data_IF_329179551096
#
_entry.id   IF_329179551096
#
_cell.length_a   1.000
_cell.length_b   1.000
_cell.length_c   1.000
_cell.angle_alpha   90.00
_cell.angle_beta   90.00
_cell.angle_gamma   90.00
#
_symmetry.space_group_name_H-M   'P 1'
#
loop_
_entity.id
_entity.type
_entity.pdbx_description
1 polymer ?
#
# COMPACT_ATOMS: atom_id res chain seq x y z
N UNK A 1 -0.03 -34.22 39.20
CA UNK A 1 -1.13 -33.37 38.16
C UNK A 1 -1.14 -32.13 38.09
N UNK A 2 -0.53 -31.23 37.67
CA UNK A 2 0.59 -31.56 36.38
C UNK A 2 -0.61 -31.43 35.28
N UNK A 3 -0.50 -30.54 34.77
CA UNK A 3 -0.81 -30.18 32.85
C UNK A 3 -0.58 -28.44 32.80
N UNK A 4 0.79 -27.98 32.55
CA UNK A 4 1.39 -27.06 31.34
C UNK A 4 0.48 -25.78 31.51
N UNK A 5 1.51 -24.33 32.11
CA UNK A 5 1.45 -23.73 31.22
C UNK A 5 1.59 -23.62 29.71
N UNK A 6 0.71 -22.87 28.73
CA UNK A 6 1.01 -23.11 27.19
C UNK A 6 2.10 -21.98 27.25
N UNK A 7 3.24 -22.35 27.00
CA UNK A 7 4.45 -21.04 26.35
C UNK A 7 3.85 -19.85 25.65
N UNK A 8 3.86 -18.88 25.64
CA UNK A 8 3.86 -17.44 24.67
C UNK A 8 5.52 -18.13 24.11
N UNK A 9 4.99 -19.22 22.78
CA UNK A 9 5.47 -18.95 22.06
C UNK A 9 5.95 -17.69 20.96
N UNK A 10 7.10 -17.52 20.76
CA UNK A 10 7.79 -16.22 20.08
C UNK A 10 6.73 -15.66 18.66
N UNK A 11 6.02 -14.96 19.75
CA UNK A 11 5.02 -14.38 18.44
C UNK A 11 5.87 -13.39 17.98
N UNK A 12 6.00 -13.74 16.90
CA UNK A 12 6.69 -12.04 15.75
C UNK A 12 5.97 -11.47 15.50
N UNK A 13 5.96 -10.54 15.88
CA UNK A 13 5.01 -9.03 15.33
C UNK A 13 4.59 -9.25 13.35
N UNK A 14 3.53 -9.15 12.88
CA UNK A 14 3.42 -8.78 11.94
C UNK A 14 3.17 -7.38 11.35
N UNK A 15 3.47 -7.19 10.38
CA UNK A 15 3.24 -5.60 9.58
C UNK A 15 2.52 -5.93 8.23
N UNK A 16 1.85 -5.40 8.04
CA UNK A 16 0.69 -5.35 6.67
C UNK A 16 0.46 -4.15 5.84
N UNK A 17 0.66 -4.26 4.78
CA UNK A 17 0.10 -3.21 3.64
C UNK A 17 -1.21 -3.46 3.06
N UNK A 18 -2.13 -2.62 2.91
CA UNK A 18 -3.57 -2.79 2.00
C UNK A 18 -3.28 -1.87 0.94
N UNK A 19 -3.65 -2.77 -0.27
CA UNK A 19 -3.69 -1.81 -1.29
C UNK A 19 -4.76 -2.14 -2.36
N UNK A 20 -5.53 -1.62 -3.39
CA UNK A 20 -6.37 -2.06 -4.23
C UNK A 20 -5.52 -1.72 -5.49
N UNK A 21 -6.26 -2.90 -6.20
CA UNK A 21 -6.36 -3.38 -7.44
C UNK A 21 -7.59 -2.92 -8.47
N UNK A 22 -7.15 -2.25 -9.90
CA UNK A 22 -8.52 -2.40 -10.20
C UNK A 22 -8.61 -3.25 -10.94
N UNK A 23 -9.94 -4.14 -11.21
CA UNK A 23 -10.08 -5.98 -11.47
C UNK A 23 -10.51 -5.10 -12.84
N UNK A 24 -10.89 -4.65 -13.66
CA UNK A 24 -12.02 -4.54 -14.77
C UNK A 24 -11.14 -5.25 -16.20
N UNK A 25 -9.89 -4.75 -16.35
CA UNK A 25 -9.08 -5.38 -17.66
C UNK A 25 -8.54 -7.18 -17.11
N UNK A 26 -8.86 -7.40 -15.80
CA UNK A 26 -8.32 -8.97 -15.57
C UNK A 26 -9.61 -10.04 -15.41
N UNK A 27 -10.87 -9.13 -15.22
CA UNK A 27 -11.47 -10.18 -15.73
C UNK A 27 -12.29 -11.07 -17.48
N UNK A 28 -12.59 -12.15 -17.37
CA UNK A 28 -12.80 -12.82 -18.55
C UNK A 28 -14.37 -12.63 -18.59
N UNK A 29 -15.12 -12.16 -19.34
CA UNK A 29 -14.84 -11.13 -20.10
C UNK A 29 -14.39 -9.40 -19.43
N UNK A 30 -13.04 -8.51 -20.22
CA UNK A 30 -12.66 -7.83 -19.42
C UNK A 30 -14.44 -6.84 -19.45
N UNK A 31 -14.31 -6.13 -17.94
CA UNK A 31 -15.30 -4.77 -17.54
C UNK A 31 -14.51 -3.55 -18.33
N UNK A 32 -15.51 -2.70 -19.62
CA UNK A 32 -15.35 -1.81 -19.81
C UNK A 32 -14.73 -0.70 -19.10
N UNK A 33 -14.19 0.07 -20.22
CA UNK A 33 -13.48 1.39 -18.98
C UNK A 33 -14.39 2.37 -18.34
N UNK A 34 -15.75 2.40 -19.25
CA UNK A 34 -16.34 3.59 -19.06
C UNK A 34 -17.42 2.86 -18.36
N UNK A 35 -17.65 1.49 -17.26
CA UNK A 35 -18.06 1.34 -16.20
C UNK A 35 -17.88 2.06 -14.96
N UNK A 36 -18.89 2.65 -14.20
CA UNK A 36 -19.27 3.69 -13.64
C UNK A 36 -19.04 3.09 -12.17
N UNK A 37 -19.29 1.79 -11.93
CA UNK A 37 -19.34 1.24 -10.51
C UNK A 37 -17.56 0.89 -10.42
N UNK A 38 -17.49 0.33 -9.02
CA UNK A 38 -16.64 0.33 -8.12
C UNK A 38 -16.14 -1.32 -8.65
N UNK A 39 -14.83 -1.60 -9.42
CA UNK A 39 -14.25 -3.11 -9.46
C UNK A 39 -12.94 -2.85 -9.06
N UNK A 40 -12.94 -2.76 -7.96
CA UNK A 40 -11.43 -2.82 -7.03
C UNK A 40 -11.81 -3.71 -6.33
N UNK A 41 -10.20 -4.81 -6.24
CA UNK A 41 -9.97 -5.85 -4.78
C UNK A 41 -9.13 -5.64 -4.18
N UNK A 42 -9.25 -5.60 -2.56
CA UNK A 42 -8.23 -5.53 -1.86
C UNK A 42 -6.90 -6.68 -1.90
N UNK A 43 -5.64 -6.35 -1.66
CA UNK A 43 -4.46 -6.88 -1.51
C UNK A 43 -3.84 -6.46 -0.13
N UNK A 44 -3.39 -7.33 0.36
CA UNK A 44 -2.85 -7.51 1.55
C UNK A 44 -1.49 -8.16 1.63
N UNK A 45 -0.52 -7.25 1.48
CA UNK A 45 0.90 -7.65 2.07
C UNK A 45 1.28 -8.11 3.47
N UNK A 46 1.74 -9.16 3.48
CA UNK A 46 2.07 -9.16 4.76
C UNK A 46 3.70 -9.78 5.54
N UNK A 47 4.69 -9.09 5.93
CA UNK A 47 5.26 -8.85 6.14
C UNK A 47 5.78 -9.24 7.80
N UNK A 48 7.17 -10.11 8.42
CA UNK A 48 7.62 -9.89 9.76
C UNK A 48 8.05 -8.88 10.32
N UNK A 49 7.35 -8.13 11.02
CA UNK A 49 7.76 -6.45 11.49
C UNK A 49 9.51 -6.77 11.41
N UNK A 50 10.39 -7.41 12.05
CA UNK A 50 11.65 -7.42 12.60
C UNK A 50 12.72 -7.52 11.25
N UNK A 51 11.80 -8.59 10.10
CA UNK A 51 12.53 -8.59 8.97
C UNK A 51 12.32 -7.11 8.22
N UNK A 52 11.18 -6.47 8.43
CA UNK A 52 11.16 -5.04 7.79
C UNK A 52 12.33 -4.10 8.17
N UNK A 53 12.72 -4.39 9.49
CA UNK A 53 13.27 -3.16 9.97
C UNK A 53 14.75 -3.80 10.22
N UNK A 54 14.94 -4.71 9.21
CA UNK A 54 16.80 -5.43 9.17
C UNK A 54 17.16 -4.87 7.50
N UNK A 55 18.48 -4.94 7.67
CA UNK A 55 19.75 -4.58 6.64
C UNK A 55 18.83 -4.39 5.14
N UNK A 56 17.80 -6.44 4.80
CA UNK A 56 17.36 -6.04 3.91
C UNK A 56 15.20 -5.82 3.70
N UNK A 57 15.52 -4.92 4.77
CA UNK A 57 13.97 -4.48 4.78
C UNK A 57 12.80 -4.22 3.70
N UNK A 58 13.93 -3.40 2.46
CA UNK A 58 13.64 -2.80 1.43
C UNK A 58 12.94 -4.25 0.31
N UNK A 59 13.71 -5.09 0.63
CA UNK A 59 13.81 -6.46 -0.21
C UNK A 59 12.49 -7.43 0.53
N UNK A 60 12.31 -7.45 1.49
CA UNK A 60 11.40 -8.44 2.32
C UNK A 60 9.99 -7.75 1.84
N UNK A 61 9.69 -6.04 2.01
CA UNK A 61 8.71 -5.25 1.53
C UNK A 61 7.96 -5.78 0.22
N UNK A 62 9.30 -5.94 -0.82
CA UNK A 62 9.03 -5.96 -2.43
C UNK A 62 8.53 -7.48 -2.41
N UNK A 63 9.25 -8.36 -2.05
CA UNK A 63 8.70 -9.67 -1.99
C UNK A 63 7.27 -10.17 -1.18
N UNK A 64 6.66 -9.62 -0.04
CA UNK A 64 5.72 -9.61 0.29
C UNK A 64 4.54 -8.80 -0.40
N UNK A 65 4.72 -7.63 -1.91
CA UNK A 65 4.17 -7.02 -2.04
C UNK A 65 4.00 -8.20 -3.65
N UNK A 66 4.71 -8.49 -3.88
CA UNK A 66 4.63 -9.25 -5.12
C UNK A 66 4.30 -10.49 -5.02
N UNK A 67 4.76 -11.39 -3.79
CA UNK A 67 3.26 -12.39 -3.49
C UNK A 67 2.09 -11.97 -3.74
N UNK A 68 1.86 -11.08 -2.71
CA UNK A 68 0.53 -9.79 -2.94
C UNK A 68 -0.11 -9.93 -4.03
N UNK A 69 0.29 -9.56 -5.07
CA UNK A 69 -0.04 -9.21 -6.38
C UNK A 69 0.12 -10.66 -7.07
N UNK A 70 0.86 -12.19 -6.65
CA UNK A 70 0.60 -13.25 -7.64
C UNK A 70 -0.09 -13.80 -7.51
N UNK A 71 -0.98 -13.53 -6.40
CA UNK A 71 -2.11 -14.25 -5.82
C UNK A 71 -3.48 -13.58 -6.74
N UNK A 72 -3.08 -12.58 -7.16
CA UNK A 72 -4.34 -12.37 -8.69
C UNK A 72 -4.39 -13.00 -9.71
N UNK A 73 -3.13 -14.22 -10.38
CA UNK A 73 -3.04 -15.28 -10.91
C UNK A 73 -3.84 -16.40 -10.76
N UNK A 74 -4.40 -16.66 -9.41
CA UNK A 74 -4.87 -17.57 -8.73
C UNK A 74 -6.43 -17.82 -9.10
N UNK A 75 -6.82 -16.26 -9.71
CA UNK A 75 -8.43 -15.89 -9.78
C UNK A 75 -8.10 -13.96 -8.91
N UNK A 76 -8.80 -13.30 -9.16
CA UNK A 76 -9.09 -12.04 -9.06
C UNK A 76 -9.93 -12.19 -7.86
N UNK A 77 -10.94 -12.83 -7.50
CA UNK A 77 -11.68 -13.32 -6.19
C UNK A 77 -11.32 -14.34 -5.41
N UNK A 78 -9.78 -15.08 -5.62
CA UNK A 78 -10.11 -15.90 -4.51
C UNK A 78 -8.93 -15.46 -3.21
N UNK A 79 -9.68 -16.33 -1.87
CA UNK A 79 -9.58 -15.42 -1.04
C UNK A 79 -10.61 -14.49 -0.64
N UNK A 80 -11.51 -13.84 -1.59
CA UNK A 80 -12.20 -12.58 -1.17
C UNK A 80 -13.22 -12.67 -0.27
N UNK A 81 -13.61 -14.12 -0.09
CA UNK A 81 -14.64 -15.07 1.33
C UNK A 81 -14.02 -14.32 2.93
N UNK A 82 -12.50 -14.65 2.57
CA UNK A 82 -12.24 -14.40 3.63
C UNK A 82 -11.36 -13.31 3.85
N UNK A 83 -11.49 -11.99 3.19
CA UNK A 83 -11.26 -10.85 3.33
C UNK A 83 -11.46 -10.48 4.48
N UNK A 84 -12.67 -10.25 4.70
CA UNK A 84 -13.61 -9.88 6.07
C UNK A 84 -12.65 -10.27 7.22
N UNK A 85 -12.26 -11.26 7.54
CA UNK A 85 -12.11 -12.24 8.72
C UNK A 85 -10.61 -12.55 8.78
N UNK A 86 -9.66 -11.81 7.54
CA UNK A 86 -7.98 -11.48 7.96
C UNK A 86 -8.42 -9.99 7.97
N UNK A 87 -9.21 -8.95 7.70
CA UNK A 87 -8.98 -7.38 7.99
C UNK A 87 -9.46 -7.36 9.57
N UNK A 88 -10.58 -8.14 10.17
CA UNK A 88 -11.01 -8.05 11.11
C UNK A 88 -10.44 -8.87 12.21
N UNK A 89 -9.39 -9.78 11.98
CA UNK A 89 -8.49 -10.20 12.90
C UNK A 89 -7.01 -9.31 12.83
N UNK A 90 -7.39 -7.80 13.51
CA UNK A 90 -6.47 -6.86 14.21
C UNK A 90 -5.45 -7.12 15.22
N UNK A 91 -5.97 -8.04 15.67
CA UNK A 91 -4.63 -8.68 16.96
C UNK A 91 -3.86 -9.23 16.43
N UNK A 92 -3.60 -9.77 15.03
CA UNK A 92 -2.26 -10.12 14.83
C UNK A 92 -1.09 -8.86 14.05
N UNK A 93 -1.44 -7.91 14.02
CA UNK A 93 -0.83 -7.16 13.56
C UNK A 93 -0.50 -5.61 14.37
N UNK A 94 0.88 -5.28 14.27
CA UNK A 94 1.35 -4.62 15.05
C UNK A 94 1.10 -3.31 14.59
N UNK A 95 1.03 -3.15 13.10
CA UNK A 95 1.28 -2.00 12.45
C UNK A 95 0.27 -2.66 10.97
N UNK A 96 -0.81 -1.46 10.65
CA UNK A 96 -1.44 -1.93 9.46
C UNK A 96 -1.17 -0.49 8.52
N UNK A 97 -0.94 -0.09 7.44
CA UNK A 97 -0.15 0.75 6.30
C UNK A 97 -1.64 0.16 5.03
N UNK A 98 -1.92 1.66 4.47
CA UNK A 98 -2.95 1.47 3.49
C UNK A 98 -2.47 2.45 2.60
N UNK A 99 -2.59 2.21 1.27
CA UNK A 99 -2.54 2.67 -0.12
C UNK A 99 -3.95 3.66 -0.48
N UNK A 100 -3.79 4.78 -0.82
CA UNK A 100 -5.06 5.62 -1.75
C UNK A 100 -4.73 6.21 -2.85
N UNK A 101 -5.78 5.88 -3.75
CA UNK A 101 -4.88 6.47 -5.32
C UNK A 101 -4.76 5.55 -5.58
N UNK A 102 -3.94 6.54 -7.12
CA UNK A 102 -3.44 5.62 -7.88
C UNK A 102 -2.59 6.38 -9.25
N UNK A 103 -1.08 6.15 -9.55
CA UNK A 103 -0.51 6.92 -10.23
C UNK A 103 -1.12 6.86 -11.78
N UNK A 104 -2.43 5.64 -12.15
CA UNK A 104 -2.92 5.50 -13.27
C UNK A 104 -4.31 6.31 -13.48
N UNK A 105 -4.94 7.44 -12.45
CA UNK A 105 -5.53 8.15 -12.56
C UNK A 105 -5.53 9.40 -13.66
N UNK A 106 -3.92 9.71 -13.75
CA UNK A 106 -4.24 10.60 -14.31
C UNK A 106 -4.56 11.98 -14.48
N UNK A 107 -4.56 12.85 -12.86
CA UNK A 107 -5.57 13.60 -12.23
C UNK A 107 -5.02 14.42 -12.80
N UNK A 108 -3.54 14.98 -13.21
CA UNK A 108 -2.43 16.07 -13.41
C UNK A 108 -3.30 16.30 -15.15
N UNK A 109 -3.62 15.27 -15.81
CA UNK A 109 -4.05 15.51 -17.29
C UNK A 109 -5.51 16.49 -17.72
N UNK A 110 -5.95 16.39 -16.14
CA UNK A 110 -7.42 17.57 -16.44
C UNK A 110 -7.14 18.62 -16.44
N UNK A 111 -7.43 19.21 -17.66
CA UNK A 111 -7.50 20.56 -18.12
C UNK A 111 -8.81 21.16 -18.86
N UNK A 112 -9.74 22.01 -18.08
CA UNK A 112 -10.44 22.47 -17.69
C UNK A 112 -10.63 24.14 -18.99
N UNK A 113 -9.61 24.27 -19.73
CA UNK A 113 -9.07 25.42 -20.51
C UNK A 113 -8.57 26.81 -19.85
N UNK A 114 -8.47 26.56 -18.17
CA UNK A 114 -7.28 27.29 -17.89
C UNK A 114 -5.96 26.83 -17.28
N UNK A 115 -5.65 25.51 -17.93
CA UNK A 115 -4.14 24.78 -17.59
C UNK A 115 -4.66 23.92 -16.73
N UNK A 116 -3.43 22.72 -16.70
CA UNK A 116 -3.20 21.74 -16.13
C UNK A 116 -2.96 22.15 -14.90
N UNK A 117 -3.35 21.11 -13.56
CA UNK A 117 -3.06 21.36 -11.99
C UNK A 117 -1.62 21.55 -11.68
N UNK A 118 -1.36 22.48 -10.81
CA UNK A 118 -0.25 22.97 -10.22
C UNK A 118 0.50 21.58 -9.15
N UNK A 119 -0.96 21.21 -8.27
CA UNK A 119 -0.77 20.23 -7.66
C UNK A 119 -2.30 19.60 -7.45
N UNK A 120 -1.82 18.29 -6.64
CA UNK A 120 -2.85 17.24 -6.33
C UNK A 120 -2.32 16.73 -5.11
N UNK A 121 -3.49 16.86 -4.21
CA UNK A 121 -3.26 16.39 -2.85
C UNK A 121 -4.71 15.63 -2.59
N UNK A 122 -4.88 14.55 -1.79
CA UNK A 122 -5.43 13.23 -1.44
C UNK A 122 -5.85 13.94 -0.17
N UNK A 123 -6.92 15.27 0.16
CA UNK A 123 -6.82 15.65 1.58
C UNK A 123 -7.14 14.43 2.61
N UNK A 124 -8.41 13.25 2.40
CA UNK A 124 -8.74 12.59 3.05
C UNK A 124 -8.07 11.33 3.79
N UNK A 125 -6.47 11.13 3.66
CA UNK A 125 -5.21 10.93 4.29
C UNK A 125 -5.19 11.34 5.60
N UNK A 126 -5.64 12.26 5.98
CA UNK A 126 -5.24 13.05 7.19
C UNK A 126 -6.47 11.89 8.23
N UNK A 127 -7.24 11.64 8.14
CA UNK A 127 -8.05 10.98 8.75
C UNK A 127 -8.02 9.31 8.52
N UNK A 128 -7.81 9.20 7.91
CA UNK A 128 -7.53 7.54 7.04
C UNK A 128 -6.15 7.09 7.73
N UNK A 129 -4.76 7.87 7.99
CA UNK A 129 -3.72 7.38 8.10
C UNK A 129 -3.34 7.01 6.80
N UNK A 130 -3.35 7.07 5.79
CA UNK A 130 -3.32 6.00 4.36
C UNK A 130 -1.67 6.73 3.76
N UNK A 131 -1.07 5.96 3.25
CA UNK A 131 -0.07 6.82 2.00
C UNK A 131 -0.90 7.53 0.99
N UNK A 132 -0.91 8.38 0.80
CA UNK A 132 -1.51 8.56 -0.76
C UNK A 132 -0.27 8.48 -2.31
N UNK A 133 -0.82 7.97 -2.99
CA UNK A 133 -0.33 7.78 -3.89
C UNK A 133 -0.71 8.17 -5.46
N UNK A 134 -0.20 9.13 -6.76
CA UNK A 134 -0.85 9.65 -7.59
C UNK A 134 0.80 9.82 -9.02
N UNK A 135 -0.24 10.02 -9.84
CA UNK A 135 0.83 10.80 -11.28
C UNK A 135 1.27 11.67 -10.47
N UNK A 136 2.74 12.34 -11.17
CA UNK A 136 3.62 13.62 -10.78
C UNK A 136 2.89 14.64 -12.28
N UNK A 137 3.20 15.54 -11.60
CA UNK A 137 3.32 16.91 -12.35
C UNK A 137 4.13 17.40 -13.83
N UNK A 138 5.09 16.59 -13.11
CA UNK A 138 6.86 15.79 -14.16
C UNK A 138 6.46 15.22 -14.84
N UNK A 139 5.74 14.21 -15.21
CA UNK A 139 5.21 13.20 -16.08
C UNK A 139 6.38 12.16 -15.96
N UNK A 140 6.87 11.77 -16.90
CA UNK A 140 8.19 10.36 -17.03
C UNK A 140 7.93 9.33 -16.23
N UNK A 141 6.62 9.01 -15.91
CA UNK A 141 6.44 7.73 -14.85
C UNK A 141 7.04 8.39 -13.76
N UNK A 142 6.86 9.24 -12.89
CA UNK A 142 7.27 9.95 -11.66
C UNK A 142 5.67 10.01 -10.91
N UNK A 143 5.98 9.63 -9.85
CA UNK A 143 5.35 8.67 -8.59
C UNK A 143 5.07 10.46 -7.37
N UNK A 144 4.16 10.94 -6.89
CA UNK A 144 4.19 11.11 -6.22
C UNK A 144 3.57 10.23 -4.80
N UNK A 145 3.76 10.73 -3.62
CA UNK A 145 3.68 9.96 -2.56
C UNK A 145 3.36 11.44 -1.47
N UNK A 146 2.24 11.02 -0.70
CA UNK A 146 1.75 12.27 0.53
C UNK A 146 2.01 11.31 1.59
N UNK A 147 1.90 12.16 2.63
CA UNK A 147 1.76 11.58 4.06
C UNK A 147 1.29 12.76 5.01
N UNK A 148 0.62 11.67 5.66
CA UNK A 148 0.26 12.95 7.03
C UNK A 148 -0.10 12.72 8.15
N UNK A 149 0.92 12.97 8.53
CA UNK A 149 1.68 12.29 9.97
C UNK A 149 2.15 13.37 11.35
N UNK A 150 1.69 12.97 11.97
CA UNK A 150 2.18 14.49 13.22
C UNK A 150 3.68 14.81 12.81
N UNK A 151 3.54 15.82 13.26
CA UNK A 151 5.41 16.67 13.22
C UNK A 151 6.41 15.81 13.87
N UNK A 152 6.79 15.17 14.61
CA UNK A 152 7.51 14.26 14.99
C UNK A 152 7.66 13.38 14.05
N UNK A 153 6.79 12.72 13.94
CA UNK A 153 7.04 11.85 13.04
C UNK A 153 7.20 12.01 11.69
N UNK A 154 7.02 13.04 11.26
CA UNK A 154 6.89 13.83 9.31
C UNK A 154 8.68 13.85 9.59
N UNK A 155 9.18 14.59 10.63
CA UNK A 155 10.49 14.98 11.04
C UNK A 155 11.73 13.68 10.79
N UNK A 156 11.17 13.01 11.85
CA UNK A 156 11.60 11.59 11.73
C UNK A 156 11.72 10.65 10.09
N UNK A 157 10.72 10.87 9.74
CA UNK A 157 10.26 10.20 8.30
C UNK A 157 11.35 10.82 7.32
N UNK A 158 11.35 12.33 7.60
CA UNK A 158 12.16 12.86 6.37
C UNK A 158 13.62 12.82 6.68
N UNK A 159 14.44 12.57 7.90
CA UNK A 159 15.49 12.35 8.13
C UNK A 159 15.48 10.51 7.60
N UNK A 160 14.95 10.09 7.48
CA UNK A 160 14.95 8.28 7.06
C UNK A 160 15.13 8.39 5.72
N UNK A 161 14.04 8.88 4.83
CA UNK A 161 13.96 9.14 3.74
C UNK A 161 15.23 9.47 3.25
N UNK A 162 15.53 10.51 3.10
CA UNK A 162 17.10 11.59 2.99
C UNK A 162 17.81 10.59 3.17
N UNK A 163 18.19 9.88 4.17
CA UNK A 163 19.46 9.19 4.50
C UNK A 163 19.25 7.84 3.69
N UNK A 164 18.29 7.45 2.91
CA UNK A 164 18.31 6.57 2.43
C UNK A 164 18.49 6.50 0.83
N UNK A 165 17.67 7.61 0.05
CA UNK A 165 17.40 8.43 -1.25
C UNK A 165 18.90 8.48 -1.39
N UNK A 166 19.79 8.90 -0.94
CA UNK A 166 21.44 9.31 -0.95
C UNK A 166 22.07 8.14 -1.74
N UNK A 167 21.40 6.47 -0.92
CA UNK A 167 22.03 5.66 -1.63
C UNK A 167 21.58 5.28 -2.85
N UNK A 168 20.59 5.44 -3.07
CA UNK A 168 19.87 4.76 -5.02
C UNK A 168 20.70 5.72 -5.93
N UNK A 169 21.20 7.40 -5.63
CA UNK A 169 21.48 8.12 -6.68
C UNK A 169 23.11 7.71 -6.51
N UNK A 170 23.87 6.78 -5.61
CA UNK A 170 25.48 6.44 -6.15
C UNK A 170 25.45 4.96 -6.19
N UNK A 171 24.46 4.68 -6.89
CA UNK A 171 23.79 3.28 -7.99
C UNK A 171 24.12 3.68 -9.66
#
# INVERSE_FOLDING_TARGET
>A
MGFLSQGRGNQRWKTVLIFSVDCRSRLDPPIPETYFRNRIEGRVAVAETEGLLGEDGLFVAVNAITEALRSLDDGIFNGAENWVSKFLDFSLYKRIYSIAGSQWFGVYNTDFRWGKPKKVELVSIDKTEAVSLSDSKNGGGAVEVGLALKKQYMETFVSLFRSQSKVFEQL
#
